data_IF_022125454601
#
_entry.id   IF_022125454601
#
_cell.length_a   1.000
_cell.length_b   1.000
_cell.length_c   1.000
_cell.angle_alpha   90.00
_cell.angle_beta   90.00
_cell.angle_gamma   90.00
#
_symmetry.space_group_name_H-M   'P 1'
#
loop_
_entity.id
_entity.type
_entity.pdbx_description
1 polymer ?
#
# COMPACT_ATOMS: atom_id res chain seq x y z
N UNK A 1 11.61 -15.84 -23.97
CA UNK A 1 9.96 -16.62 -23.41
C UNK A 1 10.08 -15.43 -22.31
N UNK A 2 9.27 -14.56 -22.58
CA UNK A 2 8.68 -13.52 -21.07
C UNK A 2 7.14 -14.35 -20.64
N UNK A 3 7.90 -14.66 -19.17
CA UNK A 3 7.17 -15.76 -18.55
C UNK A 3 5.67 -14.62 -18.45
N UNK A 4 4.44 -15.17 -18.54
CA UNK A 4 3.04 -14.59 -18.08
C UNK A 4 3.23 -14.12 -16.94
N UNK A 5 2.92 -13.08 -16.46
CA UNK A 5 3.11 -12.00 -15.83
C UNK A 5 1.58 -13.22 -14.40
N UNK A 6 1.93 -13.42 -13.06
CA UNK A 6 0.98 -14.20 -12.26
C UNK A 6 0.38 -13.59 -11.71
N UNK A 7 -1.08 -12.88 -12.37
CA UNK A 7 -2.53 -11.58 -12.43
C UNK A 7 -2.95 -12.07 -10.96
N UNK A 8 -2.56 -12.96 -10.15
CA UNK A 8 -3.19 -13.90 -8.64
C UNK A 8 -2.22 -13.19 -7.34
N UNK A 9 -0.90 -12.54 -7.96
CA UNK A 9 0.18 -12.01 -6.83
C UNK A 9 -0.15 -10.23 -7.18
N UNK A 10 -0.02 -10.16 -5.85
CA UNK A 10 0.92 -8.37 -5.27
C UNK A 10 1.99 -8.63 -5.71
N UNK A 11 2.03 -7.43 -6.94
CA UNK A 11 3.65 -7.22 -6.94
C UNK A 11 4.21 -6.18 -6.60
N UNK A 12 3.41 -5.34 -6.39
CA UNK A 12 4.12 -3.93 -5.43
C UNK A 12 2.71 -3.57 -4.43
N UNK A 13 3.13 -3.19 -3.06
CA UNK A 13 2.17 -3.01 -1.79
C UNK A 13 1.92 -1.49 -1.85
N UNK A 14 3.65 -0.87 -2.29
CA UNK A 14 3.65 0.64 -2.23
C UNK A 14 4.07 0.88 -3.44
N UNK A 15 4.34 2.42 -3.70
CA UNK A 15 4.77 2.67 -4.76
C UNK A 15 5.87 3.76 -3.70
N UNK A 16 7.05 3.50 -4.32
CA UNK A 16 8.38 3.91 -4.38
C UNK A 16 8.48 5.43 -5.02
N UNK A 17 7.59 5.82 -5.79
CA UNK A 17 7.79 7.42 -6.48
C UNK A 17 7.28 8.46 -5.33
N UNK A 18 7.79 9.64 -5.36
CA UNK A 18 7.25 11.01 -5.10
C UNK A 18 5.48 11.11 -5.90
N UNK A 19 5.08 11.28 -5.08
CA UNK A 19 3.61 11.73 -6.00
C UNK A 19 3.14 13.43 -5.93
N UNK A 20 4.22 14.42 -5.32
CA UNK A 20 4.46 15.46 -5.52
C UNK A 20 4.58 15.69 -7.04
N UNK A 21 4.57 15.30 -7.94
CA UNK A 21 4.82 15.95 -9.21
C UNK A 21 3.84 15.57 -10.21
N UNK A 22 2.89 14.61 -9.62
CA UNK A 22 1.59 14.90 -10.35
C UNK A 22 0.59 15.85 -9.44
N UNK A 23 0.42 15.94 -8.00
CA UNK A 23 -0.11 16.53 -7.40
C UNK A 23 0.45 18.24 -7.90
N UNK A 24 1.93 19.05 -8.17
CA UNK A 24 1.94 20.08 -8.68
C UNK A 24 1.32 19.74 -10.13
N UNK A 25 1.31 19.09 -11.17
CA UNK A 25 0.82 18.93 -12.25
C UNK A 25 -0.46 19.39 -12.65
N UNK A 26 -1.30 18.69 -11.45
CA UNK A 26 -2.85 18.99 -11.49
C UNK A 26 -2.72 20.26 -10.51
N UNK A 27 -2.48 20.80 -9.56
CA UNK A 27 -2.85 21.74 -9.02
C UNK A 27 -3.34 22.70 -9.69
N UNK A 28 -2.98 23.28 -10.96
CA UNK A 28 -3.68 24.38 -11.81
C UNK A 28 -4.75 23.90 -12.51
N UNK A 29 -4.92 22.79 -12.44
CA UNK A 29 -6.52 22.63 -13.26
C UNK A 29 -7.57 22.18 -12.13
N UNK A 30 -8.48 22.50 -12.39
CA UNK A 30 -10.28 22.47 -11.23
C UNK A 30 -11.06 21.30 -11.96
N UNK A 31 -11.39 20.92 -10.94
CA UNK A 31 -12.98 19.54 -11.53
C UNK A 31 -12.32 18.71 -12.31
N UNK A 32 -11.10 18.32 -12.61
CA UNK A 32 -10.51 17.46 -13.28
C UNK A 32 -10.83 15.84 -13.00
N UNK A 33 -11.15 15.13 -14.43
CA UNK A 33 -11.10 13.72 -14.13
C UNK A 33 -9.50 12.82 -14.58
N UNK A 34 -8.97 11.83 -13.59
CA UNK A 34 -7.96 11.91 -14.00
C UNK A 34 -7.64 9.94 -13.72
N UNK A 35 -7.07 9.61 -15.05
CA UNK A 35 -6.77 7.91 -14.85
C UNK A 35 -5.26 7.84 -14.36
N UNK A 36 -5.27 7.38 -13.43
CA UNK A 36 -3.66 6.91 -13.10
C UNK A 36 -3.44 4.95 -13.20
N UNK A 37 -2.24 4.81 -13.07
CA UNK A 37 -2.31 3.46 -13.37
C UNK A 37 -2.03 3.10 -11.42
N UNK A 38 -3.05 1.92 -10.73
CA UNK A 38 -3.47 1.25 -9.51
C UNK A 38 -2.11 1.04 -8.97
N UNK A 39 -1.30 0.09 -9.10
CA UNK A 39 0.10 -0.41 -8.88
C UNK A 39 -0.57 -0.69 -6.91
N UNK A 40 0.67 -0.04 -6.36
CA UNK A 40 0.01 0.04 -4.71
C UNK A 40 -0.98 0.87 -4.36
N UNK A 41 -1.69 1.69 -5.37
CA UNK A 41 -2.82 2.88 -4.81
C UNK A 41 -2.20 4.45 -4.51
N UNK A 42 -1.04 4.19 -4.09
CA UNK A 42 -0.60 5.41 -3.12
C UNK A 42 -0.59 7.00 -3.81
N UNK A 43 -0.37 6.65 -5.20
CA UNK A 43 -0.34 8.04 -6.20
C UNK A 43 -2.01 8.54 -6.57
N UNK A 44 -2.47 7.13 -6.42
CA UNK A 44 -3.86 7.60 -6.61
C UNK A 44 -5.02 7.82 -5.80
N UNK A 45 -4.19 7.32 -4.47
CA UNK A 45 -5.21 8.22 -3.45
C UNK A 45 -4.62 9.52 -2.92
N UNK A 46 -3.04 9.67 -3.40
CA UNK A 46 -2.89 11.25 -2.64
C UNK A 46 -2.79 11.65 -3.98
N UNK A 47 -3.81 11.36 -4.85
CA UNK A 47 -3.88 12.78 -6.28
C UNK A 47 -5.56 13.43 -5.34
N UNK A 48 -6.13 12.88 -4.35
CA UNK A 48 -7.21 12.75 -4.06
C UNK A 48 -7.41 14.28 -3.23
N UNK A 49 -8.14 15.77 -3.39
CA UNK A 49 -8.22 16.65 -3.74
C UNK A 49 -9.03 17.62 -3.95
N UNK A 50 -9.40 18.48 -3.34
CA UNK A 50 -10.65 19.40 -3.52
C UNK A 50 -10.71 20.11 -4.85
N UNK A 51 -9.34 20.09 -5.47
CA UNK A 51 -9.50 20.64 -7.27
C UNK A 51 -9.74 19.43 -8.24
N UNK A 52 -10.01 17.74 -7.75
CA UNK A 52 -10.21 17.26 -8.27
C UNK A 52 -11.84 16.23 -8.18
N UNK A 53 -12.04 16.10 -9.22
CA UNK A 53 -13.75 15.69 -9.34
C UNK A 53 -13.41 14.16 -8.90
N UNK A 54 -12.66 13.78 -9.59
CA UNK A 54 -12.66 11.71 -10.24
C UNK A 54 -11.16 11.31 -10.00
N UNK A 55 -10.48 10.50 -9.45
CA UNK A 55 -9.78 9.57 -9.75
C UNK A 55 -10.42 8.17 -10.46
N UNK A 56 -9.82 7.67 -11.16
CA UNK A 56 -10.03 6.35 -11.94
C UNK A 56 -8.33 5.78 -11.76
N UNK A 57 -8.31 4.41 -11.01
CA UNK A 57 -7.29 3.90 -10.53
C UNK A 57 -6.99 2.63 -11.41
N UNK A 58 -6.48 2.62 -12.89
CA UNK A 58 -6.47 1.38 -13.29
C UNK A 58 -5.30 0.18 -13.43
N UNK A 59 -5.51 -0.64 -13.20
CA UNK A 59 -4.71 -2.02 -13.11
C UNK A 59 -5.38 -3.43 -13.90
N UNK A 60 -3.92 -3.48 -14.85
CA UNK A 60 -4.66 -4.92 -15.36
C UNK A 60 -4.90 -6.28 -14.32
N UNK A 61 -4.20 -5.57 -13.55
CA UNK A 61 -3.97 -7.11 -12.44
C UNK A 61 -4.92 -7.24 -11.08
N UNK A 62 -5.75 -8.22 -11.23
CA UNK A 62 -7.01 -8.01 -10.00
C UNK A 62 -6.59 -8.12 -8.85
N UNK A 63 -5.36 -8.86 -8.63
CA UNK A 63 -4.49 -8.39 -6.81
C UNK A 63 -4.79 -7.48 -6.45
N UNK A 64 -3.70 -6.54 -7.39
CA UNK A 64 -3.32 -5.21 -7.41
C UNK A 64 -4.88 -4.08 -7.19
N UNK A 65 -5.59 -4.40 -8.15
CA UNK A 65 -7.02 -3.86 -7.54
C UNK A 65 -7.78 -4.11 -6.46
N UNK A 66 -7.67 -5.70 -5.86
CA UNK A 66 -8.24 -6.24 -4.15
C UNK A 66 -7.49 -4.90 -3.32
N UNK A 67 -6.05 -4.89 -3.92
CA UNK A 67 -5.22 -4.33 -2.48
C UNK A 67 -5.35 -2.87 -2.49
N UNK A 68 -6.01 -1.97 -3.55
CA UNK A 68 -6.37 -1.02 -3.62
C UNK A 68 -7.93 -0.57 -3.02
N UNK A 69 -8.40 -1.52 -3.06
CA UNK A 69 -10.07 -1.86 -2.92
C UNK A 69 -9.90 -2.12 -1.38
N UNK A 70 -9.03 -2.53 -0.90
CA UNK A 70 -8.61 -2.68 0.88
C UNK A 70 -8.23 -1.57 1.54
N UNK A 71 -7.27 -0.79 0.66
CA UNK A 71 -6.73 0.45 1.40
C UNK A 71 -7.68 1.33 1.24
N UNK A 72 -8.70 1.41 0.06
CA UNK A 72 -9.68 2.38 0.08
C UNK A 72 -10.73 2.46 1.15
N UNK A 73 -11.31 0.97 1.82
CA UNK A 73 -12.19 0.80 2.49
C UNK A 73 -11.81 0.85 4.08
N UNK A 74 -10.25 1.12 4.52
CA UNK A 74 -9.43 1.54 5.48
C UNK A 74 -9.26 2.36 5.35
N UNK A 75 -9.11 3.54 4.22
CA UNK A 75 -8.56 4.96 4.55
C UNK A 75 -10.27 5.47 5.01
N UNK A 76 -11.34 4.95 4.25
CA UNK A 76 -12.86 5.68 5.09
C UNK A 76 -12.90 5.77 6.35
N UNK A 77 -12.79 4.39 6.68
CA UNK A 77 -13.35 3.66 7.85
C UNK A 77 -12.79 3.84 9.17
N UNK A 78 -11.18 3.82 9.00
CA UNK A 78 -10.26 4.10 10.20
C UNK A 78 -9.19 5.07 10.40
N UNK A 79 -9.39 5.80 11.88
CA UNK A 79 -8.65 6.97 12.05
C UNK A 79 -6.93 6.84 11.11
N UNK A 80 -6.35 7.74 11.19
CA UNK A 80 -5.07 7.87 10.69
C UNK A 80 -3.86 6.65 11.36
N UNK A 81 -4.29 6.57 13.05
CA UNK A 81 -3.29 5.96 13.84
C UNK A 81 -3.84 4.28 13.58
N UNK A 82 -5.35 4.38 13.20
CA UNK A 82 -5.70 2.86 13.07
C UNK A 82 -5.28 1.95 11.50
N UNK A 83 -5.38 3.09 10.81
CA UNK A 83 -5.10 2.82 9.12
C UNK A 83 -3.26 2.44 9.19
N UNK A 84 -2.35 3.14 9.98
CA UNK A 84 -0.91 2.68 9.64
C UNK A 84 -0.96 1.58 10.41
N UNK A 85 -1.49 1.53 11.64
CA UNK A 85 -1.38 0.01 12.13
C UNK A 85 -1.85 -0.99 11.33
N UNK A 86 -2.88 -1.03 10.57
CA UNK A 86 -3.65 -2.06 10.20
C UNK A 86 -2.40 -2.61 8.47
N UNK A 87 -2.27 -1.36 7.78
CA UNK A 87 -1.20 -1.59 6.86
C UNK A 87 0.21 -2.18 7.23
N UNK A 88 0.18 -2.06 8.57
CA UNK A 88 1.18 -2.48 8.60
C UNK A 88 2.84 -1.74 9.21
N UNK A 89 2.65 -0.22 9.15
CA UNK A 89 3.70 0.45 9.80
C UNK A 89 4.05 0.43 10.89
N UNK A 90 2.84 0.37 11.57
CA UNK A 90 2.79 0.15 13.27
C UNK A 90 2.61 -1.10 13.85
N UNK A 91 3.00 -1.62 15.07
CA UNK A 91 2.76 -3.47 15.28
C UNK A 91 1.32 -3.02 15.66
N UNK A 92 0.31 -4.07 15.39
CA UNK A 92 -1.28 -4.55 15.55
C UNK A 92 -1.40 -5.61 16.03
N UNK A 93 -1.85 -5.84 17.04
CA UNK A 93 -2.09 -7.54 17.54
C UNK A 93 -3.31 -8.09 16.44
N UNK A 94 -4.54 -6.77 16.53
CA UNK A 94 -5.91 -7.91 15.91
C UNK A 94 -6.18 -6.80 14.75
N UNK A 95 -5.30 -6.84 13.37
CA UNK A 95 -5.79 -6.58 11.95
C UNK A 95 -6.78 -7.21 11.69
N UNK A 96 -6.53 -8.69 12.01
CA UNK A 96 -7.47 -9.64 11.35
C UNK A 96 -9.03 -9.45 12.02
N UNK A 97 -9.07 -8.60 13.09
CA UNK A 97 -10.22 -8.18 13.47
C UNK A 97 -10.72 -6.85 12.91
N UNK A 98 -9.81 -5.90 12.80
CA UNK A 98 -10.08 -5.07 11.94
C UNK A 98 -10.32 -5.23 10.39
N UNK A 99 -10.00 -6.01 9.98
CA UNK A 99 -10.45 -6.81 8.64
C UNK A 99 -11.54 -7.41 8.40
N UNK A 100 -12.42 -7.66 9.49
CA UNK A 100 -13.88 -8.57 9.38
C UNK A 100 -14.63 -7.18 9.49
N UNK A 101 -14.12 -6.17 9.88
CA UNK A 101 -15.04 -5.27 9.93
C UNK A 101 -15.33 -4.44 8.51
N UNK A 102 -13.93 -4.54 7.68
CA UNK A 102 -13.84 -3.62 6.79
C UNK A 102 -14.39 -4.64 5.16
N UNK A 103 -14.37 -6.25 5.65
CA UNK A 103 -14.56 -6.72 4.19
C UNK A 103 -16.19 -6.74 3.56
N UNK A 104 -16.91 -5.77 3.97
CA UNK A 104 -18.44 -5.65 3.88
C UNK A 104 -18.28 -4.68 3.11
N UNK A 105 -17.25 -3.52 3.02
CA UNK A 105 -17.09 -2.33 2.38
C UNK A 105 -16.97 -2.73 1.21
N UNK A 106 -16.08 -4.21 1.03
CA UNK A 106 -15.33 -4.35 -0.33
C UNK A 106 -16.23 -5.30 -1.83
N UNK A 107 -15.61 -4.50 -2.49
CA UNK A 107 -16.40 -5.82 -3.56
C UNK A 107 -16.04 -7.43 -3.77
N UNK A 108 -17.24 -7.83 -3.95
CA UNK A 108 -17.12 -9.30 -3.63
C UNK A 108 -15.31 -10.28 -4.51
N UNK A 109 -15.25 -9.61 -5.43
CA UNK A 109 -13.92 -9.95 -5.72
C UNK A 109 -12.57 -9.87 -4.72
N UNK A 110 -12.65 -8.96 -4.85
CA UNK A 110 -11.95 -8.60 -3.75
C UNK A 110 -11.75 -9.13 -2.00
N UNK A 111 -12.78 -8.71 -1.48
CA UNK A 111 -13.20 -10.07 -0.24
C UNK A 111 -12.56 -11.42 -0.62
N UNK A 112 -13.07 -11.95 -1.92
CA UNK A 112 -12.56 -13.77 -2.13
C UNK A 112 -10.77 -13.22 -2.26
N UNK A 113 -10.09 -12.48 -2.59
CA UNK A 113 -9.21 -12.39 -2.50
C UNK A 113 -8.35 -12.12 -1.35
N UNK A 114 -8.63 -11.58 -0.51
CA UNK A 114 -8.42 -11.56 1.18
C UNK A 114 -8.79 -12.62 1.91
N UNK A 115 -9.74 -12.73 1.56
CA UNK A 115 -10.35 -14.20 2.38
C UNK A 115 -9.54 -15.31 1.99
N UNK A 116 -8.85 -15.42 1.38
CA UNK A 116 -7.69 -16.74 0.84
C UNK A 116 -6.56 -16.07 1.16
N UNK A 117 -5.99 -14.89 1.29
CA UNK A 117 -4.88 -14.36 2.15
C UNK A 117 -4.68 -13.47 3.09
N UNK A 118 -5.29 -15.02 4.61
CA UNK A 118 -5.28 -14.47 6.37
C UNK A 118 -3.88 -13.72 6.41
N UNK A 119 -3.04 -14.31 5.99
CA UNK A 119 -1.52 -14.30 6.29
C UNK A 119 -1.07 -12.96 6.24
N UNK A 120 -1.27 -12.35 4.73
CA UNK A 120 -1.31 -11.70 4.31
C UNK A 120 -1.44 -10.02 5.55
N UNK A 121 -2.71 -10.29 5.62
CA UNK A 121 -3.36 -9.26 6.71
C UNK A 121 -2.85 -9.23 7.86
N UNK A 122 -2.32 -10.08 8.23
CA UNK A 122 -1.72 -9.99 9.82
C UNK A 122 -0.50 -10.32 9.86
N UNK A 123 0.18 -10.16 8.99
CA UNK A 123 1.05 -9.31 8.37
C UNK A 123 1.55 -8.14 8.19
N UNK A 124 0.56 -6.92 8.10
CA UNK A 124 0.79 -5.78 7.12
C UNK A 124 0.61 -6.12 5.83
N UNK A 125 -0.68 -5.61 4.98
CA UNK A 125 -0.94 -5.39 3.50
C UNK A 125 0.42 -4.73 2.91
N UNK A 126 0.91 -4.02 3.87
CA UNK A 126 1.69 -2.97 2.67
C UNK A 126 2.93 -3.91 2.91
N UNK A 127 3.78 -4.76 3.21
CA UNK A 127 4.39 -6.13 3.33
C UNK A 127 3.61 -7.12 2.19
N UNK A 128 2.83 -6.93 1.49
CA UNK A 128 2.38 -8.30 0.61
C UNK A 128 3.00 -8.29 -0.50
N UNK A 129 3.26 -7.16 -1.62
CA UNK A 129 3.74 -7.05 -2.71
C UNK A 129 5.42 -7.97 -2.72
N UNK A 130 5.09 -8.26 -3.95
CA UNK A 130 6.54 -9.93 -4.16
C UNK A 130 8.21 -8.40 -3.90
N UNK A 131 7.63 -7.02 -4.53
CA UNK A 131 8.88 -6.58 -4.45
C UNK A 131 9.26 -6.35 -2.87
N UNK A 132 7.93 -5.96 -1.58
CA UNK A 132 8.00 -5.78 -0.51
C UNK A 132 8.88 -6.79 0.01
N UNK A 133 8.39 -8.20 -0.29
CA UNK A 133 8.81 -9.71 0.24
C UNK A 133 10.18 -9.82 0.10
N UNK A 134 11.09 -9.28 -1.64
CA UNK A 134 12.44 -9.41 -1.60
C UNK A 134 13.26 -8.36 -0.94
N UNK A 135 12.59 -7.76 -0.93
CA UNK A 135 13.46 -6.05 0.05
C UNK A 135 13.54 -6.53 1.41
N UNK A 136 12.60 -7.11 1.76
CA UNK A 136 12.58 -7.33 3.21
C UNK A 136 13.91 -9.05 3.39
N UNK A 137 13.58 -9.85 2.10
CA UNK A 137 14.31 -10.86 2.20
C UNK A 137 16.10 -10.39 2.06
N UNK A 138 16.17 -9.48 1.37
CA UNK A 138 17.31 -8.83 1.09
C UNK A 138 17.88 -7.95 2.58
N UNK A 139 17.17 -7.47 2.96
CA UNK A 139 17.38 -7.06 4.53
C UNK A 139 17.96 -8.06 5.60
N UNK A 140 16.91 -8.87 5.39
CA UNK A 140 17.34 -9.82 6.86
C UNK A 140 18.93 -10.41 6.24
N UNK A 141 18.97 -10.92 5.09
CA UNK A 141 20.25 -11.67 5.06
C UNK A 141 21.27 -11.04 4.95
N UNK A 142 21.35 -9.16 4.34
CA UNK A 142 22.34 -8.83 5.35
C UNK A 142 22.75 -8.53 6.38
N UNK A 143 21.61 -8.48 7.35
CA UNK A 143 21.42 -8.00 8.57
C UNK A 143 22.63 -9.36 8.85
N UNK A 144 21.89 -10.57 8.93
CA UNK A 144 22.65 -12.19 9.31
C UNK A 144 24.39 -12.39 8.68
N UNK A 145 24.33 -11.97 7.34
CA UNK A 145 25.74 -12.13 6.88
C UNK A 145 26.82 -11.04 6.45
N UNK A 146 26.24 -9.71 6.39
CA UNK A 146 27.46 -8.80 6.20
C UNK A 146 27.55 -7.82 7.21
N UNK A 147 26.45 -7.33 8.31
CA UNK A 147 26.16 -6.19 9.07
C UNK A 147 26.72 -6.95 11.13
N UNK A 148 28.12 -6.67 11.05
CA UNK A 148 27.87 -6.58 12.59
C UNK A 148 26.48 -6.07 13.50
N UNK A 149 25.72 -6.47 14.79
CA UNK A 149 25.07 -5.73 15.30
C UNK A 149 25.09 -4.02 15.54
N UNK A 150 24.23 -3.19 14.97
CA UNK A 150 24.56 -1.87 15.08
C UNK A 150 25.07 -0.89 13.91
N UNK A 151 25.35 -1.61 12.60
CA UNK A 151 25.54 -1.41 11.71
C UNK A 151 24.24 -0.84 10.69
N UNK A 152 23.63 -1.50 10.85
CA UNK A 152 21.96 -1.21 10.08
C UNK A 152 20.69 -0.81 11.22
N UNK A 153 21.54 -0.34 12.02
CA UNK A 153 20.27 0.37 13.13
C UNK A 153 20.41 1.66 12.16
N UNK A 154 20.05 2.07 11.32
CA UNK A 154 19.75 3.29 10.10
C UNK A 154 18.22 3.32 11.16
N UNK A 155 18.49 4.37 11.76
CA UNK A 155 17.49 5.58 12.32
C UNK A 155 15.81 5.58 11.29
N UNK A 156 15.16 4.45 11.79
CA UNK A 156 13.70 4.78 11.71
C UNK A 156 12.81 5.27 12.19
N UNK A 157 13.96 6.38 13.06
CA UNK A 157 13.35 7.59 14.39
C UNK A 157 14.10 8.55 13.96
N UNK A 158 13.30 9.37 12.96
CA UNK A 158 13.27 10.81 12.48
C UNK A 158 11.71 11.16 12.20
N UNK A 159 11.14 11.75 13.64
CA UNK A 159 9.96 12.33 13.34
C UNK A 159 9.57 13.15 11.92
N UNK A 160 9.04 12.69 11.05
CA UNK A 160 8.65 13.66 9.55
C UNK A 160 8.12 15.76 9.84
N UNK A 161 8.47 15.41 10.98
CA UNK A 161 8.15 16.99 11.92
C UNK A 161 9.75 18.21 11.60
N UNK A 162 10.68 17.72 11.08
CA UNK A 162 12.09 18.13 11.72
C UNK A 162 12.38 18.83 9.85
N UNK A 163 11.17 18.73 9.18
CA UNK A 163 11.81 19.77 7.74
C UNK A 163 10.53 20.64 8.12
N UNK A 164 11.02 21.79 8.76
CA UNK A 164 10.51 23.46 8.34
C UNK A 164 11.50 23.97 8.51
#
# INVERSE_FOLDING_TARGET
LLQEADLTEIYFSQIKEDSWVEKDLISNYRNRRIVAIGSGGCTAFSLLGDYVERVYAVDANPAQCALMELKKAAIRELSREDYLSFVGEVDRIDRMEVYRRLVAELPSYAAAFWNRHPGRIIKGINYSGMTERFYRFIGDNLRLNVCAPGVLHVRHQRPWNSLA
#
